data_IF_338850879469
#
_entry.id   IF_338850879469
#
_cell.length_a   1.000
_cell.length_b   1.000
_cell.length_c   1.000
_cell.angle_alpha   90.00
_cell.angle_beta   90.00
_cell.angle_gamma   90.00
#
_symmetry.space_group_name_H-M   'P 1'
#
loop_
_entity.id
_entity.type
_entity.pdbx_description
1 polymer ?
#
# COMPACT_ATOMS: atom_id res chain seq x y z
N UNK A 1 9.27 0.46 27.68
CA UNK A 1 7.76 -0.03 27.24
C UNK A 1 7.22 1.09 27.00
N UNK A 2 6.83 1.11 25.83
CA UNK A 2 6.30 2.41 25.75
C UNK A 2 4.54 2.41 25.98
N UNK A 3 4.12 3.17 26.27
CA UNK A 3 3.11 2.83 26.87
C UNK A 3 1.88 2.44 26.09
N UNK A 4 1.05 1.50 26.90
CA UNK A 4 -0.05 0.47 26.21
C UNK A 4 -1.41 1.60 25.33
N UNK A 5 -1.09 1.45 24.35
CA UNK A 5 -2.02 2.00 23.45
C UNK A 5 -3.49 1.64 23.67
N UNK A 6 -3.67 2.71 23.82
CA UNK A 6 -5.73 1.82 25.02
C UNK A 6 -6.53 1.58 23.27
N UNK A 7 -5.88 1.63 21.76
CA UNK A 7 -7.15 1.40 20.56
C UNK A 7 -6.09 0.38 20.09
N UNK A 8 -7.25 -0.03 18.89
CA UNK A 8 -6.67 -1.33 18.02
C UNK A 8 -5.53 -0.70 17.09
N UNK A 9 -4.17 -0.78 16.72
CA UNK A 9 -3.90 -0.74 15.65
C UNK A 9 -4.03 -1.81 14.84
N UNK A 10 -4.17 -0.99 13.01
CA UNK A 10 -4.11 -1.98 12.30
C UNK A 10 -3.30 -1.26 10.89
N UNK A 11 -2.44 -2.25 10.67
CA UNK A 11 -1.84 -1.93 9.60
C UNK A 11 -2.17 -1.96 8.10
N UNK A 12 -2.96 -1.03 7.34
CA UNK A 12 -3.43 -1.22 5.94
C UNK A 12 -2.71 -1.45 4.82
N UNK A 13 -0.99 -1.62 5.23
CA UNK A 13 -0.38 -1.71 3.97
C UNK A 13 0.95 -2.51 4.29
N UNK A 14 0.78 -3.92 3.87
CA UNK A 14 1.94 -4.84 3.86
C UNK A 14 1.98 -6.13 3.02
N UNK A 15 2.76 -6.53 2.31
CA UNK A 15 3.92 -6.92 1.57
C UNK A 15 4.29 -8.47 2.33
N UNK A 16 3.90 -9.63 2.56
CA UNK A 16 3.78 -10.47 3.41
C UNK A 16 4.73 -11.89 2.90
N UNK A 17 4.98 -11.54 1.30
CA UNK A 17 5.41 -12.73 0.58
C UNK A 17 6.75 -11.92 -0.11
N UNK A 18 7.75 -12.83 -0.30
CA UNK A 18 8.76 -12.64 -0.51
C UNK A 18 10.45 -14.12 -0.58
N UNK A 19 11.17 -13.66 -0.21
CA UNK A 19 12.44 -14.59 -0.40
C UNK A 19 12.97 -14.63 0.72
N UNK A 20 13.14 -15.52 2.06
CA UNK A 20 13.43 -15.38 3.53
C UNK A 20 15.09 -15.97 2.87
N UNK A 21 15.78 -16.74 2.10
CA UNK A 21 16.60 -17.30 1.55
C UNK A 21 17.85 -15.94 1.59
N UNK A 22 17.37 -15.03 1.11
CA UNK A 22 18.19 -13.77 0.47
C UNK A 22 18.41 -13.12 1.53
N UNK A 23 19.95 -13.11 1.54
CA UNK A 23 20.84 -12.59 2.78
C UNK A 23 21.03 -11.27 2.16
N UNK A 24 21.33 -10.11 2.81
CA UNK A 24 21.37 -8.56 2.47
C UNK A 24 22.14 -8.24 3.32
N UNK A 25 22.42 -8.88 4.31
CA UNK A 25 23.32 -8.31 5.00
C UNK A 25 24.97 -7.67 4.58
N UNK A 26 25.51 -8.70 3.57
CA UNK A 26 27.29 -8.01 2.65
C UNK A 26 26.72 -6.21 2.25
N UNK A 27 25.41 -5.90 1.99
CA UNK A 27 24.69 -4.95 0.91
C UNK A 27 24.21 -3.74 1.87
N UNK A 28 23.62 -4.15 3.39
CA UNK A 28 23.43 -3.05 4.31
C UNK A 28 24.69 -1.69 4.58
N UNK A 29 26.26 -2.77 4.67
CA UNK A 29 26.78 -2.16 5.59
C UNK A 29 27.25 -0.32 4.38
N UNK A 30 26.88 -0.82 2.94
CA UNK A 30 27.42 -0.30 2.05
C UNK A 30 26.80 1.29 1.58
N UNK A 31 25.05 1.01 1.68
CA UNK A 31 24.18 1.35 1.67
C UNK A 31 22.54 1.61 2.38
N UNK A 32 22.53 2.55 3.11
CA UNK A 32 21.25 2.79 4.09
C UNK A 32 19.78 2.69 3.18
N UNK A 33 20.21 3.42 2.39
CA UNK A 33 18.93 4.38 2.03
C UNK A 33 18.65 2.61 0.82
N UNK A 34 17.42 1.77 0.58
CA UNK A 34 16.73 1.08 -0.35
C UNK A 34 16.88 1.32 -1.77
N UNK A 35 16.47 2.72 -2.30
CA UNK A 35 16.26 2.91 -3.46
C UNK A 35 17.78 3.24 -4.07
N UNK A 36 18.90 3.72 -3.29
CA UNK A 36 19.97 4.01 -3.51
C UNK A 36 20.57 2.70 -3.65
N UNK A 37 19.82 1.63 -2.74
CA UNK A 37 20.27 -0.03 -3.12
C UNK A 37 19.85 -0.57 -3.75
N UNK A 38 18.67 -0.42 -4.46
CA UNK A 38 18.01 -0.75 -5.86
C UNK A 38 18.93 -0.15 -6.97
N UNK A 39 19.56 0.68 -7.28
CA UNK A 39 20.43 1.08 -8.20
C UNK A 39 21.63 0.64 -8.47
N UNK A 40 22.16 0.50 -6.85
CA UNK A 40 23.78 -0.07 -7.01
C UNK A 40 23.74 -1.93 -6.82
N UNK A 41 22.49 -2.20 -6.67
CA UNK A 41 22.66 -3.77 -6.31
C UNK A 41 21.15 -4.52 -6.78
N UNK A 42 21.16 -3.93 -8.13
CA UNK A 42 19.68 -4.35 -8.90
C UNK A 42 19.67 -6.25 -9.35
N UNK A 43 20.60 -6.95 -9.26
CA UNK A 43 20.70 -7.96 -9.39
C UNK A 43 19.98 -8.73 -7.76
N UNK A 44 20.26 -7.85 -6.52
CA UNK A 44 19.27 -8.23 -5.18
C UNK A 44 17.73 -8.30 -5.63
N UNK A 45 17.32 -7.64 -6.42
CA UNK A 45 15.74 -6.91 -6.12
C UNK A 45 15.59 -8.11 -7.46
N UNK A 46 16.24 -8.95 -8.21
CA UNK A 46 15.53 -9.37 -9.68
C UNK A 46 15.76 -10.83 -8.18
N UNK A 47 16.44 -10.94 -7.50
CA UNK A 47 16.38 -12.43 -6.69
C UNK A 47 15.54 -11.81 -5.58
N UNK A 48 15.08 -11.20 -5.47
CA UNK A 48 13.92 -10.84 -4.22
C UNK A 48 12.53 -11.02 -4.42
N UNK A 49 12.21 -10.14 -5.98
CA UNK A 49 11.13 -10.74 -6.96
C UNK A 49 10.84 -12.41 -7.56
N UNK A 50 11.75 -13.30 -7.28
CA UNK A 50 11.76 -14.57 -7.34
C UNK A 50 11.40 -15.51 -5.77
N UNK A 51 10.89 -14.53 -4.96
CA UNK A 51 10.95 -15.02 -3.84
C UNK A 51 9.52 -15.19 -3.60
N UNK A 52 8.64 -16.52 -3.44
CA UNK A 52 7.23 -16.99 -2.96
C UNK A 52 6.99 -17.24 -1.70
N UNK A 53 8.16 -17.09 -0.73
CA UNK A 53 8.04 -17.49 0.90
C UNK A 53 6.49 -16.72 1.51
N UNK A 54 5.61 -17.53 2.04
CA UNK A 54 4.97 -16.77 3.21
C UNK A 54 5.44 -16.31 4.16
N UNK A 55 5.84 -14.61 4.90
CA UNK A 55 6.41 -14.54 6.01
C UNK A 55 5.12 -14.36 6.47
N UNK A 56 3.97 -14.45 6.86
CA UNK A 56 2.93 -14.02 7.67
C UNK A 56 3.81 -14.63 8.89
N UNK A 57 3.70 -15.08 9.24
CA UNK A 57 4.52 -15.95 10.60
C UNK A 57 5.43 -14.37 10.98
N UNK A 58 6.52 -14.46 10.25
CA UNK A 58 7.28 -13.36 10.60
C UNK A 58 6.22 -11.62 10.85
N UNK A 59 5.82 -11.45 10.16
CA UNK A 59 4.42 -10.83 10.17
C UNK A 59 3.93 -10.41 11.25
N UNK A 60 3.29 -11.27 12.19
CA UNK A 60 3.04 -11.39 12.92
C UNK A 60 3.63 -11.36 14.53
N UNK A 61 4.54 -11.71 14.51
CA UNK A 61 5.66 -12.04 15.77
C UNK A 61 6.07 -10.28 15.64
N UNK A 62 6.19 -9.86 14.29
CA UNK A 62 6.42 -8.52 14.38
C UNK A 62 5.18 -7.19 14.85
N UNK A 63 3.71 -7.40 14.48
CA UNK A 63 2.73 -7.09 15.07
C UNK A 63 2.58 -7.65 16.56
N UNK A 64 3.00 -8.40 17.08
CA UNK A 64 2.92 -8.83 18.47
C UNK A 64 3.57 -7.70 19.46
N UNK A 65 4.74 -7.53 18.56
CA UNK A 65 5.44 -6.86 19.17
C UNK A 65 5.61 -5.22 19.78
N UNK A 66 4.85 -5.09 18.29
CA UNK A 66 4.40 -3.36 18.24
C UNK A 66 2.76 -3.76 18.57
N UNK A 67 2.20 -4.26 19.19
CA UNK A 67 0.59 -4.23 19.72
C UNK A 67 -0.11 -3.68 18.36
N UNK A 68 -0.09 -4.32 17.28
CA UNK A 68 -0.68 -4.39 15.89
C UNK A 68 -1.41 -5.33 16.03
N UNK A 69 -2.78 -5.01 15.78
CA UNK A 69 -3.97 -6.00 16.38
C UNK A 69 -4.35 -6.43 15.16
N UNK A 70 -4.58 -5.94 13.69
CA UNK A 70 -4.24 -6.71 12.49
C UNK A 70 -3.77 -5.69 11.36
N UNK A 71 -3.45 -6.79 10.79
CA UNK A 71 -2.94 -6.21 9.23
C UNK A 71 -3.84 -7.02 7.55
N UNK A 72 -3.44 -5.49 6.84
CA UNK A 72 -4.03 -5.62 5.32
C UNK A 72 -2.88 -6.63 4.63
N UNK A 73 -3.02 -7.62 4.39
CA UNK A 73 -2.43 -8.57 3.33
C UNK A 73 -2.02 -8.29 1.91
N UNK A 74 -1.35 -8.06 1.22
CA UNK A 74 -1.39 -8.39 -0.21
C UNK A 74 -0.17 -8.86 -0.69
N UNK A 75 -0.54 -9.79 -2.20
CA UNK A 75 0.66 -10.24 -2.30
C UNK A 75 1.99 -9.68 -3.56
N UNK A 76 3.22 -10.07 -3.89
CA UNK A 76 3.99 -9.18 -4.35
C UNK A 76 4.52 -10.07 -5.04
N UNK A 77 5.50 -9.62 -6.38
CA UNK A 77 6.31 -10.37 -7.34
C UNK A 77 5.20 -11.84 -7.71
N UNK A 78 5.71 -12.62 -7.25
CA UNK A 78 4.71 -14.05 -7.70
C UNK A 78 4.31 -14.52 -7.04
N UNK A 79 3.79 -14.09 -5.75
CA UNK A 79 2.38 -14.68 -4.60
C UNK A 79 1.49 -13.82 -5.42
N UNK A 80 0.20 -15.31 -5.10
CA UNK A 80 -0.88 -14.80 -5.87
C UNK A 80 -2.03 -14.62 -4.45
N UNK A 81 -3.32 -14.23 -5.40
CA UNK A 81 -4.19 -14.16 -4.65
C UNK A 81 -4.95 -15.25 -3.60
N UNK A 82 -4.54 -16.84 -4.08
CA UNK A 82 -4.71 -17.55 -3.43
C UNK A 82 -4.17 -17.34 -2.11
N UNK A 83 -2.70 -17.46 -2.47
CA UNK A 83 -2.27 -17.27 -1.19
C UNK A 83 -2.16 -16.62 -0.06
N UNK A 84 -2.66 -15.32 -0.50
CA UNK A 84 -3.46 -14.35 0.45
C UNK A 84 -4.04 -14.79 1.20
N UNK A 85 -5.48 -15.66 0.32
CA UNK A 85 -6.63 -15.84 1.35
C UNK A 85 -5.91 -17.18 2.26
N UNK A 86 -5.18 -17.71 1.87
CA UNK A 86 -5.08 -18.86 2.15
C UNK A 86 -4.14 -18.59 3.97
N UNK A 87 -3.49 -17.58 3.58
CA UNK A 87 -3.11 -16.81 5.10
C UNK A 87 -3.75 -15.89 6.18
N UNK A 88 -5.00 -15.23 5.07
CA UNK A 88 -6.32 -15.18 5.99
C UNK A 88 -6.85 -15.91 6.82
N UNK A 89 -7.18 -17.12 6.17
CA UNK A 89 -7.67 -18.25 6.57
C UNK A 89 -7.02 -19.37 7.45
N UNK A 90 -5.85 -19.12 7.68
CA UNK A 90 -4.72 -19.24 8.63
C UNK A 90 -4.89 -18.10 10.08
N UNK A 91 -4.90 -17.50 9.87
CA UNK A 91 -4.71 -16.14 10.97
C UNK A 91 -6.05 -15.44 10.61
N UNK A 92 -7.59 -15.99 10.76
CA UNK A 92 -8.56 -14.57 10.41
C UNK A 92 -8.82 -12.97 11.02
N UNK A 93 -8.37 -13.56 12.60
CA UNK A 93 -8.31 -12.58 13.37
C UNK A 93 -7.43 -11.68 13.55
N UNK A 94 -6.13 -11.66 13.14
CA UNK A 94 -5.29 -11.12 12.55
C UNK A 94 -4.94 -10.36 11.54
N UNK A 95 -5.01 -11.35 10.28
CA UNK A 95 -5.11 -10.70 8.90
C UNK A 95 -6.70 -10.46 8.18
N UNK A 96 -6.81 -9.51 7.34
CA UNK A 96 -7.35 -9.19 6.14
C UNK A 96 -6.66 -9.48 4.74
N UNK A 97 -7.51 -9.49 3.84
CA UNK A 97 -6.87 -9.87 2.25
C UNK A 97 -7.10 -8.90 1.27
N UNK A 98 -6.27 -8.51 0.28
CA UNK A 98 -6.32 -7.57 -0.41
C UNK A 98 -5.77 -8.39 -1.99
N UNK A 99 -7.30 -8.33 -3.02
CA UNK A 99 -5.87 -8.30 -3.79
C UNK A 99 -5.80 -7.92 -4.97
N UNK A 100 -4.84 -8.41 -5.45
CA UNK A 100 -4.02 -7.65 -6.71
C UNK A 100 -4.25 -8.27 -8.17
N UNK A 101 -4.42 -7.74 -9.27
CA UNK A 101 -4.54 -8.63 -10.70
C UNK A 101 -3.16 -9.39 -10.68
N UNK A 102 -3.30 -10.23 -11.33
CA UNK A 102 -2.09 -11.64 -11.35
C UNK A 102 -0.94 -10.27 -12.86
N UNK A 103 -0.03 -9.86 -12.51
CA UNK A 103 1.03 -9.66 -13.06
C UNK A 103 1.86 -10.38 -13.69
N UNK A 104 2.29 -10.28 -15.06
CA UNK A 104 3.57 -10.88 -15.54
C UNK A 104 4.45 -10.30 -14.70
N UNK A 105 5.61 -11.13 -13.46
CA UNK A 105 6.55 -10.51 -12.52
C UNK A 105 7.47 -9.42 -13.20
N UNK A 106 7.58 -9.46 -14.57
CA UNK A 106 8.71 -8.25 -15.52
C UNK A 106 8.74 -7.64 -14.81
N UNK A 107 9.81 -6.99 -13.83
CA UNK A 107 9.67 -5.42 -13.81
C UNK A 107 9.65 -4.26 -15.08
N UNK A 108 10.24 -4.87 -16.26
CA UNK A 108 10.87 -4.15 -17.17
C UNK A 108 10.39 -5.12 -18.27
N UNK A 109 9.34 -5.66 -18.12
CA UNK A 109 8.52 -6.27 -19.59
C UNK A 109 7.32 -5.47 -20.47
N UNK A 110 6.69 -5.97 -21.46
CA UNK A 110 6.09 -5.05 -22.24
C UNK A 110 4.81 -4.77 -21.32
N UNK A 111 4.00 -4.47 -21.27
CA UNK A 111 2.72 -4.37 -20.40
C UNK A 111 1.78 -4.91 -21.21
N UNK A 112 1.50 -5.95 -20.95
CA UNK A 112 -0.09 -6.73 -21.09
C UNK A 112 -1.16 -5.90 -21.38
N UNK A 113 -1.62 -5.85 -22.13
CA UNK A 113 -2.93 -5.12 -22.71
C UNK A 113 -4.01 -6.35 -21.33
N UNK A 114 -4.78 -5.60 -20.32
CA UNK A 114 -5.56 -6.10 -19.34
C UNK A 114 -6.75 -6.41 -19.75
N UNK A 115 -7.41 -7.55 -19.96
CA UNK A 115 -8.63 -8.06 -20.34
C UNK A 115 -9.25 -7.84 -19.14
N UNK A 116 -9.76 -6.42 -19.56
CA UNK A 116 -11.46 -6.44 -18.40
C UNK A 116 -12.08 -7.65 -17.82
N UNK A 117 -12.53 -7.55 -19.25
CA UNK A 117 -13.97 -8.80 -18.80
C UNK A 117 -13.43 -10.35 -17.84
N UNK A 118 -12.26 -10.88 -18.53
CA UNK A 118 -11.63 -11.65 -17.46
C UNK A 118 -11.40 -11.59 -16.21
N UNK A 119 -10.70 -10.21 -16.16
CA UNK A 119 -10.39 -9.18 -14.59
C UNK A 119 -11.83 -9.01 -14.12
N UNK A 120 -12.91 -9.27 -14.59
CA UNK A 120 -14.31 -8.71 -13.73
C UNK A 120 -14.66 -10.03 -13.06
N UNK A 121 -14.35 -11.46 -13.84
CA UNK A 121 -14.74 -12.38 -12.98
C UNK A 121 -14.11 -12.90 -12.39
N UNK A 122 -12.57 -12.29 -12.16
CA UNK A 122 -11.48 -12.72 -11.55
C UNK A 122 -12.03 -12.23 -9.96
N UNK A 123 -12.22 -10.89 -10.36
CA UNK A 123 -12.55 -10.25 -9.10
C UNK A 123 -13.80 -10.47 -8.43
N UNK A 124 -15.23 -11.06 -9.28
CA UNK A 124 -16.09 -11.78 -8.76
C UNK A 124 -15.72 -12.96 -7.79
N UNK A 125 -14.53 -13.54 -8.44
CA UNK A 125 -14.16 -15.05 -7.78
C UNK A 125 -13.23 -14.51 -6.79
N UNK A 126 -12.43 -13.39 -6.22
CA UNK A 126 -11.82 -12.99 -5.69
C UNK A 126 -12.46 -12.57 -4.41
N UNK A 127 -13.40 -12.22 -4.47
CA UNK A 127 -14.28 -11.00 -3.48
C UNK A 127 -15.33 -11.99 -2.56
N UNK A 128 -15.98 -13.24 -3.68
CA UNK A 128 -16.88 -13.84 -3.20
C UNK A 128 -16.73 -15.24 -2.72
N UNK A 129 -15.56 -15.70 -3.35
CA UNK A 129 -15.11 -17.08 -2.79
C UNK A 129 -14.19 -16.80 -2.01
N UNK A 130 -12.86 -15.75 -2.06
CA UNK A 130 -11.33 -15.87 -1.30
C UNK A 130 -12.06 -14.70 -0.26
N UNK A 131 -12.78 -14.18 -0.48
CA UNK A 131 -13.65 -12.78 0.92
C UNK A 131 -12.69 -11.70 0.89
N UNK A 132 -11.89 -11.47 0.06
CA UNK A 132 -10.69 -10.38 -0.62
C UNK A 132 -11.22 -9.02 -0.25
N UNK A 133 -10.71 -7.85 0.33
CA UNK A 133 -11.58 -6.73 0.72
C UNK A 133 -11.36 -5.83 0.24
N UNK A 134 -11.03 -5.39 -0.99
CA UNK A 134 -10.54 -4.41 -2.10
C UNK A 134 -9.12 -5.11 -3.06
N UNK A 135 -9.02 -3.95 -3.73
CA UNK A 135 -7.79 -4.15 -4.39
C UNK A 135 -6.87 -3.37 -3.92
N UNK A 136 -5.38 -4.03 -3.77
CA UNK A 136 -4.32 -3.90 -3.24
C UNK A 136 -3.22 -2.92 -4.21
N UNK A 137 -2.39 -2.21 -3.31
CA UNK A 137 -1.30 -1.48 -4.14
C UNK A 137 -0.90 -1.91 -5.43
N UNK A 138 -1.48 -1.20 -6.65
CA UNK A 138 -1.48 -0.74 -7.65
C UNK A 138 -0.75 0.24 -8.16
N UNK A 139 0.09 -0.25 -9.22
CA UNK A 139 0.83 0.69 -10.22
C UNK A 139 0.31 1.34 -11.32
N UNK A 140 0.23 2.61 -11.52
CA UNK A 140 -0.68 3.01 -13.03
C UNK A 140 0.08 2.26 -13.71
N UNK A 141 1.70 2.36 -13.99
CA UNK A 141 2.83 2.36 -15.56
C UNK A 141 2.39 1.21 -15.74
N UNK A 142 1.85 0.07 -14.83
CA UNK A 142 1.67 -1.22 -15.10
C UNK A 142 0.62 -1.12 -16.39
N UNK A 143 -0.36 -0.48 -16.50
CA UNK A 143 -1.69 -0.91 -17.13
C UNK A 143 -2.25 0.55 -18.06
N UNK A 144 -1.10 1.22 -18.21
CA UNK A 144 -1.08 2.26 -19.08
C UNK A 144 0.30 2.87 -19.78
N UNK A 145 0.37 3.18 -20.83
CA UNK A 145 1.72 4.16 -21.37
C UNK A 145 1.61 5.46 -21.72
N UNK A 146 -0.02 6.05 -21.31
CA UNK A 146 -0.42 7.58 -20.97
C UNK A 146 0.45 8.22 -20.51
N UNK A 147 0.67 9.42 -20.47
CA UNK A 147 1.67 10.49 -19.94
C UNK A 147 0.20 11.15 -19.40
N UNK A 148 -0.91 11.62 -19.75
CA UNK A 148 -1.70 12.66 -19.90
C UNK A 148 -2.54 12.43 -18.53
N UNK A 149 -3.06 13.08 -17.34
CA UNK A 149 -3.73 12.32 -16.22
C UNK A 149 -4.98 12.30 -16.75
N UNK A 150 -6.05 12.81 -17.61
CA UNK A 150 -6.96 12.10 -17.85
C UNK A 150 -6.95 11.63 -18.96
N UNK A 151 -5.91 10.62 -19.79
CA UNK A 151 -6.09 9.55 -20.52
C UNK A 151 -5.29 8.18 -19.37
N UNK A 152 -4.68 8.76 -18.99
CA UNK A 152 -4.64 7.41 -17.44
C UNK A 152 -5.96 7.48 -16.94
N UNK A 153 -6.52 7.82 -16.64
CA UNK A 153 -7.85 8.22 -15.63
C UNK A 153 -8.57 7.16 -16.71
N UNK A 154 -8.98 7.39 -17.78
CA UNK A 154 -9.69 7.49 -19.05
C UNK A 154 -9.23 5.39 -19.33
N UNK A 155 -7.96 5.14 -19.43
CA UNK A 155 -7.52 3.98 -19.27
C UNK A 155 -8.17 2.94 -17.62
N UNK A 156 -8.26 3.39 -16.93
CA UNK A 156 -8.71 2.82 -16.08
C UNK A 156 -10.09 3.01 -15.13
N UNK A 157 -10.92 3.34 -16.44
CA UNK A 157 -12.54 3.47 -16.02
C UNK A 157 -13.45 1.84 -15.98
N UNK A 158 -12.54 1.08 -17.04
CA UNK A 158 -13.36 -0.28 -17.20
C UNK A 158 -12.91 -1.05 -15.95
N UNK A 159 -12.03 -0.61 -15.26
CA UNK A 159 -11.36 -1.11 -13.68
C UNK A 159 -12.61 -0.20 -12.96
N UNK A 160 -12.32 0.58 -12.50
CA UNK A 160 -13.22 1.51 -11.85
C UNK A 160 -14.77 0.41 -11.56
N UNK A 161 -15.47 0.58 -13.05
CA UNK A 161 -17.08 0.00 -13.36
C UNK A 161 -17.16 -0.90 -12.53
N UNK A 162 -15.74 -2.25 -12.77
CA UNK A 162 -15.86 -3.67 -11.79
C UNK A 162 -16.10 -3.19 -10.16
N UNK A 163 -15.20 -2.18 -9.92
CA UNK A 163 -14.91 -1.64 -8.43
C UNK A 163 -16.36 -1.62 -8.17
N UNK A 164 -16.71 -0.65 -8.20
CA UNK A 164 -17.83 -0.16 -7.96
C UNK A 164 -19.51 -0.89 -7.92
N UNK A 165 -19.19 -2.24 -8.75
CA UNK A 165 -19.84 -3.27 -8.55
C UNK A 165 -19.99 -3.91 -7.33
N UNK A 166 -18.44 -4.27 -6.72
CA UNK A 166 -18.53 -4.47 -5.33
C UNK A 166 -18.37 -3.50 -4.27
N UNK A 167 -18.16 -2.03 -4.10
CA UNK A 167 -18.14 -1.00 -3.62
C UNK A 167 -16.65 -1.36 -2.86
N UNK A 168 -15.54 -1.52 -3.60
CA UNK A 168 -14.34 -2.24 -3.23
C UNK A 168 -13.23 -1.20 -3.18
N UNK A 169 -12.49 -0.92 -2.03
CA UNK A 169 -11.27 0.14 -2.28
C UNK A 169 -10.46 -0.01 -3.08
N UNK A 170 -9.37 0.51 -3.46
CA UNK A 170 -8.57 0.32 -4.53
C UNK A 170 -7.43 1.22 -3.65
N UNK A 171 -6.04 0.83 -3.95
CA UNK A 171 -4.66 1.41 -3.12
C UNK A 171 -3.91 1.48 -4.54
N UNK A 172 -3.72 2.93 -4.61
CA UNK A 172 -2.75 3.04 -5.69
C UNK A 172 -1.38 3.83 -5.37
N UNK A 173 -0.08 2.96 -5.65
CA UNK A 173 1.40 3.75 -5.42
C UNK A 173 1.35 4.89 -6.46
N UNK A 174 1.57 6.41 -5.23
CA UNK A 174 2.22 7.76 -5.81
C UNK A 174 3.73 7.79 -5.61
N UNK A 175 3.96 8.47 -5.98
CA UNK A 175 5.79 8.82 -5.84
C UNK A 175 5.86 7.97 -6.63
N UNK A 176 7.66 8.25 -6.69
CA UNK A 176 8.66 7.50 -7.86
C UNK A 176 8.99 6.02 -6.94
N UNK A 177 8.99 5.21 -7.36
CA UNK A 177 9.30 3.96 -7.07
C UNK A 177 10.20 2.88 -7.34
N UNK A 178 10.09 3.24 -9.10
CA UNK A 178 11.50 2.46 -9.67
C UNK A 178 12.14 2.88 -10.54
N UNK A 179 13.24 2.73 -10.71
CA UNK A 179 14.04 2.88 -12.17
C UNK A 179 13.08 2.43 -13.52
N UNK A 180 13.14 3.50 -14.40
CA UNK A 180 12.68 2.81 -15.43
C UNK A 180 11.05 3.33 -15.85
N UNK A 181 10.01 3.70 -14.47
CA UNK A 181 8.93 4.54 -14.36
C UNK A 181 8.96 5.54 -14.43
N UNK A 182 8.52 6.53 -15.57
CA UNK A 182 8.61 8.09 -15.82
C UNK A 182 7.92 8.31 -14.17
N UNK A 183 7.70 9.52 -13.95
CA UNK A 183 8.05 10.30 -12.32
C UNK A 183 6.16 10.42 -12.64
N UNK A 184 5.47 11.18 -14.21
CA UNK A 184 4.01 11.32 -14.08
C UNK A 184 3.66 9.99 -13.52
N UNK A 185 3.36 8.63 -13.70
CA UNK A 185 3.10 7.62 -13.50
C UNK A 185 3.23 7.62 -11.83
N UNK A 186 3.96 8.22 -11.08
CA UNK A 186 3.46 8.52 -9.57
C UNK A 186 3.05 9.05 -8.90
N UNK A 187 2.42 10.43 -10.04
CA UNK A 187 1.81 11.86 -9.43
C UNK A 187 0.57 11.66 -9.50
N UNK A 188 -0.58 11.69 -8.05
CA UNK A 188 -1.77 11.63 -8.03
C UNK A 188 -3.21 12.11 -8.89
N UNK A 189 -2.54 12.84 -9.95
CA UNK A 189 -3.26 13.43 -10.44
C UNK A 189 -4.53 12.97 -11.53
N UNK A 190 -4.52 11.72 -11.86
CA UNK A 190 -5.19 10.67 -12.63
C UNK A 190 -6.30 10.73 -11.47
N UNK A 191 -5.76 10.50 -10.25
CA UNK A 191 -7.00 10.02 -9.11
C UNK A 191 -7.81 10.86 -9.15
N UNK A 192 -8.01 12.52 -9.68
CA UNK A 192 -8.92 13.86 -9.55
C UNK A 192 -10.18 13.10 -10.55
N UNK A 193 -9.50 12.82 -11.74
CA UNK A 193 -10.70 12.22 -12.59
C UNK A 193 -11.63 11.31 -12.36
N UNK A 194 -10.61 10.04 -11.97
CA UNK A 194 -11.54 8.99 -11.07
C UNK A 194 -12.19 8.88 -10.04
N UNK A 195 -11.92 9.69 -8.87
CA UNK A 195 -12.35 9.87 -8.09
C UNK A 195 -14.00 10.43 -8.10
N UNK A 196 -14.25 11.64 -8.98
CA UNK A 196 -15.12 12.53 -9.47
C UNK A 196 -16.53 11.79 -10.42
N UNK A 197 -15.50 10.92 -11.19
CA UNK A 197 -16.27 9.84 -12.37
C UNK A 197 -17.32 8.87 -11.04
N UNK A 198 -16.24 8.25 -10.33
CA UNK A 198 -16.78 7.01 -9.54
C UNK A 198 -16.52 7.05 -7.99
N UNK A 199 -17.70 8.56 -7.57
CA UNK A 199 -17.56 8.50 -6.07
C UNK A 199 -17.93 7.42 -5.49
N UNK A 200 -18.60 6.34 -5.56
CA UNK A 200 -18.44 5.21 -5.30
C UNK A 200 -17.41 4.19 -4.41
N UNK A 201 -16.33 4.41 -5.45
CA UNK A 201 -15.24 4.00 -5.11
C UNK A 201 -13.86 4.47 -4.26
N UNK A 202 -13.67 3.82 -2.63
CA UNK A 202 -12.75 4.32 -1.80
C UNK A 202 -11.52 4.49 -2.87
N UNK A 203 -10.87 5.80 -2.76
CA UNK A 203 -9.34 5.14 -3.55
C UNK A 203 -8.40 5.61 -2.10
N UNK A 204 -7.41 4.89 -2.25
CA UNK A 204 -6.18 5.32 -1.32
C UNK A 204 -5.25 5.34 -2.04
N UNK A 205 -4.46 6.63 -1.38
CA UNK A 205 -3.34 7.27 -2.20
C UNK A 205 -2.03 6.78 -1.18
N UNK A 206 -1.60 5.93 -1.49
CA UNK A 206 -0.60 5.02 -0.64
C UNK A 206 0.78 6.27 -0.74
N UNK A 207 1.34 6.31 0.46
CA UNK A 207 2.67 6.94 0.54
C UNK A 207 2.69 8.41 0.61
N UNK A 208 1.67 8.89 0.27
CA UNK A 208 1.24 10.14 0.68
C UNK A 208 2.73 11.46 0.18
N UNK A 209 3.02 11.25 -0.77
CA UNK A 209 4.02 11.74 -1.60
C UNK A 209 5.26 11.48 -0.81
N UNK A 210 5.42 10.22 -0.12
CA UNK A 210 6.79 9.97 0.08
C UNK A 210 7.72 10.48 0.74
N UNK A 211 7.15 11.97 2.12
CA UNK A 211 7.63 12.72 2.51
C UNK A 211 8.53 13.83 1.31
N UNK A 212 8.23 13.67 -0.03
CA UNK A 212 8.54 15.08 -0.43
C UNK A 212 7.39 15.71 -1.19
N UNK A 213 7.29 17.14 -0.11
CA UNK A 213 6.33 18.49 0.00
C UNK A 213 5.45 18.42 -1.24
N UNK A 214 6.19 18.74 -2.88
CA UNK A 214 5.22 18.87 -3.74
C UNK A 214 4.81 17.82 -3.80
N UNK A 215 4.85 16.56 -3.85
CA UNK A 215 4.09 15.06 -4.35
C UNK A 215 2.80 15.42 -3.33
N UNK A 216 3.43 15.43 -1.47
CA UNK A 216 2.50 15.93 -0.55
C UNK A 216 1.62 16.52 -1.21
N UNK A 217 1.88 17.96 -1.52
CA UNK A 217 0.65 18.94 -1.90
C UNK A 217 -0.33 18.36 -3.13
N UNK A 218 0.10 17.37 -4.12
CA UNK A 218 -0.58 16.96 -4.91
C UNK A 218 -1.41 15.95 -4.53
N UNK A 219 -0.77 15.06 -3.14
CA UNK A 219 -2.23 14.53 -2.90
C UNK A 219 -3.14 14.40 -1.68
N UNK A 220 -2.59 16.15 -0.99
CA UNK A 220 -3.41 16.60 -0.40
C UNK A 220 -4.86 17.23 -1.39
N UNK A 221 -4.48 18.03 -2.18
CA UNK A 221 -5.56 18.81 -3.42
C UNK A 221 -6.43 17.64 -3.53
N UNK A 222 -6.01 16.74 -4.61
CA UNK A 222 -6.54 15.51 -4.59
C UNK A 222 -7.52 14.71 -3.46
N UNK A 223 -7.27 14.49 -2.63
CA UNK A 223 -8.12 14.70 -1.11
C UNK A 223 -8.75 15.41 -0.80
N UNK A 224 -8.42 16.62 -0.61
CA UNK A 224 -9.71 17.69 -0.51
C UNK A 224 -10.63 18.13 -0.99
N UNK A 225 -10.20 17.56 -2.51
CA UNK A 225 -11.31 18.01 -3.21
C UNK A 225 -12.39 16.91 -2.90
N UNK A 226 -12.00 15.48 -2.57
CA UNK A 226 -12.89 14.62 -3.09
C UNK A 226 -13.14 13.72 -1.56
N UNK A 227 -14.13 13.22 -1.00
CA UNK A 227 -14.77 12.58 -0.16
C UNK A 227 -14.44 10.91 0.29
N UNK A 228 -14.06 10.43 -1.11
CA UNK A 228 -13.88 9.00 -1.46
C UNK A 228 -12.01 9.15 -1.79
N UNK A 229 -11.75 9.52 -1.07
CA UNK A 229 -10.02 9.89 -1.44
C UNK A 229 -9.31 9.80 0.08
N UNK A 230 -8.42 8.68 -0.13
CA UNK A 230 -7.85 8.83 1.30
C UNK A 230 -6.22 8.81 1.26
N UNK A 231 -5.65 9.07 2.56
CA UNK A 231 -4.09 9.02 2.25
C UNK A 231 -3.67 8.06 3.00
N UNK A 232 -2.54 7.24 3.21
CA UNK A 232 -1.80 6.05 3.87
C UNK A 232 -0.52 6.94 4.12
N UNK A 233 -0.20 6.53 5.45
CA UNK A 233 1.02 7.66 6.43
C UNK A 233 2.52 6.57 5.64
N UNK A 234 2.65 5.62 4.59
CA UNK A 234 3.90 4.98 4.40
C UNK A 234 4.64 5.88 4.27
N UNK A 235 6.07 5.75 4.68
CA UNK A 235 7.01 7.13 4.34
C UNK A 235 6.72 8.00 4.40
N UNK A 236 5.98 8.87 4.96
CA UNK A 236 5.51 10.28 4.90
C UNK A 236 6.67 10.96 6.41
N UNK A 237 6.38 12.43 6.28
CA UNK A 237 6.53 13.02 7.44
C UNK A 237 5.46 13.22 8.70
N UNK A 238 6.16 13.42 9.98
CA UNK A 238 5.07 13.57 10.58
C UNK A 238 4.05 15.15 10.84
N UNK A 239 4.66 16.18 9.97
CA UNK A 239 4.06 17.28 9.98
C UNK A 239 3.24 16.83 8.42
N UNK A 240 3.24 16.13 7.15
CA UNK A 240 2.52 15.76 6.34
C UNK A 240 1.23 15.37 7.20
N UNK A 241 1.07 14.08 8.23
CA UNK A 241 0.22 13.48 9.03
C UNK A 241 -0.62 14.50 9.33
N UNK A 242 -0.12 15.75 10.10
CA UNK A 242 -0.70 16.21 10.83
C UNK A 242 -1.22 17.42 9.92
N UNK A 243 -1.07 18.13 9.24
CA UNK A 243 -1.50 18.49 7.77
C UNK A 243 -2.92 17.80 6.96
N UNK A 244 -2.82 16.87 6.53
CA UNK A 244 -3.74 15.97 6.59
C UNK A 244 -4.99 15.67 7.40
N UNK A 245 -4.53 15.62 8.44
CA UNK A 245 -5.37 15.28 9.47
C UNK A 245 -6.03 16.48 9.70
N UNK A 246 -5.59 17.50 9.64
CA UNK A 246 -6.51 19.05 9.93
C UNK A 246 -7.13 19.50 8.55
N UNK A 247 -6.90 19.23 7.67
CA UNK A 247 -7.45 19.53 5.76
C UNK A 247 -8.32 18.59 5.79
N UNK A 248 -8.36 17.31 5.81
CA UNK A 248 -9.63 16.27 5.29
C UNK A 248 -9.89 15.49 6.54
N UNK A 249 -9.86 15.66 7.64
CA UNK A 249 -10.32 14.62 8.60
C UNK A 249 -9.28 13.42 9.04
N UNK A 250 -9.12 13.06 10.50
CA UNK A 250 -8.15 11.88 10.95
C UNK A 250 -8.91 10.55 10.27
N UNK A 251 -10.58 10.61 9.80
CA UNK A 251 -11.10 9.28 9.63
C UNK A 251 -10.73 9.14 7.89
N UNK A 252 -10.26 9.99 7.27
CA UNK A 252 -9.83 9.96 5.79
C UNK A 252 -7.81 9.50 6.10
N UNK A 253 -7.33 9.57 6.76
CA UNK A 253 -5.85 8.99 6.90
C UNK A 253 -5.84 7.78 7.85
N UNK A 254 -4.60 6.92 6.93
CA UNK A 254 -4.50 5.60 7.26
C UNK A 254 -2.79 5.21 7.73
N UNK A 255 -2.72 4.91 8.47
CA UNK A 255 -1.55 3.98 8.94
C UNK A 255 -1.19 2.79 8.26
N UNK A 256 0.09 2.90 7.51
CA UNK A 256 0.47 1.43 7.18
C UNK A 256 2.16 1.28 7.11
N UNK A 257 2.95 0.53 6.88
CA UNK A 257 4.32 0.25 7.12
C UNK A 257 4.52 0.25 5.53
N UNK A 258 3.61 -0.48 4.92
CA UNK A 258 4.66 -0.83 3.77
C UNK A 258 5.78 -2.46 3.92
N UNK A 259 5.82 -3.11 4.82
CA UNK A 259 5.92 -4.09 5.41
C UNK A 259 6.26 -4.91 4.74
N UNK A 260 7.36 -5.32 3.81
CA UNK A 260 8.18 -6.52 3.60
C UNK A 260 9.73 -7.01 4.34
N UNK A 261 9.58 -7.65 3.90
CA UNK A 261 11.43 -8.75 4.65
C UNK A 261 12.18 -8.02 4.18
N UNK A 262 12.15 -7.24 3.03
CA UNK A 262 13.61 -6.63 2.12
C UNK A 262 13.84 -5.71 3.51
N UNK A 263 12.76 -5.00 4.07
CA UNK A 263 13.05 -3.82 4.71
C UNK A 263 13.18 -4.16 6.22
N UNK A 264 12.43 -5.38 6.45
CA UNK A 264 12.93 -5.79 7.77
C UNK A 264 13.92 -6.09 8.17
N UNK A 265 14.81 -6.64 6.84
CA UNK A 265 16.23 -7.14 7.19
C UNK A 265 17.21 -6.21 6.63
N UNK A 266 16.62 -4.87 6.35
CA UNK A 266 17.71 -3.78 6.26
C UNK A 266 17.80 -3.49 7.51
N UNK A 267 17.20 -3.87 8.80
CA UNK A 267 17.36 -3.43 9.93
C UNK A 267 18.47 -2.01 10.17
N UNK A 268 17.92 -0.87 9.58
CA UNK A 268 18.21 0.29 10.16
C UNK A 268 18.07 0.43 11.64
N UNK A 269 18.66 1.21 12.77
CA UNK A 269 18.77 1.13 13.79
C UNK A 269 17.50 1.53 14.25
N UNK A 270 16.20 2.07 13.68
CA UNK A 270 15.07 1.49 13.69
C UNK A 270 13.87 0.93 12.66
N UNK A 271 13.47 -0.14 13.71
CA UNK A 271 12.88 -0.72 12.42
C UNK A 271 11.82 -0.51 11.81
N UNK A 272 11.14 -1.00 11.10
CA UNK A 272 10.13 -0.47 10.18
C UNK A 272 8.80 0.00 11.06
N UNK A 273 8.37 -1.01 12.17
CA UNK A 273 7.19 -0.23 12.93
C UNK A 273 7.29 0.64 13.91
N UNK A 274 8.38 1.00 13.95
CA UNK A 274 9.42 2.13 15.29
C UNK A 274 9.39 3.11 14.55
N UNK A 275 10.00 3.59 13.54
CA UNK A 275 9.39 4.79 12.87
C UNK A 275 8.61 4.72 11.95
N UNK A 276 7.55 4.13 11.65
CA UNK A 276 5.98 4.09 10.89
C UNK A 276 5.39 4.50 12.03
N UNK A 277 5.27 4.00 13.26
CA UNK A 277 4.41 4.43 14.80
C UNK A 277 4.88 5.98 15.08
N UNK A 278 6.35 6.34 14.91
CA UNK A 278 7.00 7.50 15.16
C UNK A 278 6.15 8.45 14.12
N UNK A 279 6.26 8.35 12.72
CA UNK A 279 5.74 9.19 11.96
C UNK A 279 4.21 9.44 12.59
N UNK A 280 3.27 8.85 13.30
CA UNK A 280 1.96 9.44 13.37
C UNK A 280 2.34 9.97 15.13
N UNK A 281 2.99 9.13 15.99
CA UNK A 281 3.08 9.52 17.40
C UNK A 281 3.70 10.72 17.15
N UNK A 282 4.27 11.61 16.73
CA UNK A 282 5.38 12.85 16.74
C UNK A 282 4.61 13.69 15.69
N UNK A 283 3.42 13.44 15.25
CA UNK A 283 2.42 14.45 14.10
C UNK A 283 2.26 15.36 14.88
N UNK A 284 2.18 15.28 16.17
CA UNK A 284 1.39 16.62 17.15
C UNK A 284 -0.36 16.55 16.98
N UNK A 285 -1.29 15.67 16.71
CA UNK A 285 -2.12 15.23 16.49
C UNK A 285 -2.88 14.78 17.91
N UNK A 286 -3.92 15.09 18.52
CA UNK A 286 -4.51 14.11 19.41
C UNK A 286 -4.77 12.62 19.15
N UNK A 287 -4.73 12.48 20.54
CA UNK A 287 -5.08 11.30 20.85
C UNK A 287 -6.45 10.31 19.89
N UNK A 288 -7.27 11.25 20.19
CA UNK A 288 -8.62 10.30 19.72
C UNK A 288 -8.66 10.76 17.84
N UNK A 289 -7.50 11.53 17.79
CA UNK A 289 -7.29 11.83 15.93
C UNK A 289 -6.27 10.47 15.25
N UNK A 290 -5.36 10.02 16.68
CA UNK A 290 -4.36 8.91 16.61
C UNK A 290 -5.28 7.77 16.43
N UNK A 291 -6.49 7.75 16.99
CA UNK A 291 -7.09 6.45 17.19
C UNK A 291 -7.69 6.10 15.85
N UNK A 292 -8.28 7.22 15.18
CA UNK A 292 -8.53 7.42 13.81
C UNK A 292 -7.68 6.26 12.64
N UNK A 293 -6.46 7.17 12.94
CA UNK A 293 -5.42 7.30 11.68
C UNK A 293 -4.57 6.14 11.44
N UNK A 294 -4.40 5.62 13.04
CA UNK A 294 -3.83 4.18 13.73
C UNK A 294 -4.31 2.61 13.60
N UNK A 295 -6.29 2.72 13.58
CA UNK A 295 -6.69 1.87 12.84
C UNK A 295 -8.38 1.92 13.05
N UNK A 296 -8.84 2.99 13.20
CA UNK A 296 -10.40 3.36 12.90
C UNK A 296 -10.90 3.00 11.32
N UNK A 297 -10.26 4.18 10.95
CA UNK A 297 -10.57 4.77 9.43
C UNK A 297 -10.13 2.77 8.59
N UNK A 298 -9.11 2.27 8.55
CA UNK A 298 -8.81 1.40 8.31
C UNK A 298 -9.85 0.08 8.63
N UNK A 299 -10.27 -0.05 9.92
CA UNK A 299 -11.65 -0.71 10.32
C UNK A 299 -12.76 -0.41 9.28
N UNK A 300 -13.23 1.03 9.25
CA UNK A 300 -14.47 1.19 8.67
C UNK A 300 -14.30 0.83 7.31
N UNK A 301 -13.39 1.53 6.49
CA UNK A 301 -12.87 1.41 5.31
C UNK A 301 -12.97 0.03 4.21
N UNK A 302 -12.51 -0.99 5.12
CA UNK A 302 -12.67 -2.23 4.64
C UNK A 302 -13.40 -3.07 5.46
N UNK A 303 -13.65 -2.78 6.39
CA UNK A 303 -14.80 -3.50 7.10
C UNK A 303 -14.42 -4.96 8.12
N UNK A 304 -13.40 -4.61 9.20
CA UNK A 304 -12.37 -5.75 9.52
C UNK A 304 -11.91 -5.27 11.18
#
# INVERSE_FOLDING_TARGET
MAPKQSFRIIDAHTHPFGNRGLDLSPHIKSVRDPILMRRRHPEIFKEMLKGTDDLTEDLIVEMDHYGVAKALIQSRGVGTNEDVARAVKKHPDRLAGLFRPVYNTSISGPQEKIDFAELGRNVDYWVNDLGLKGMGEMRVGRYTSESAPDRIAKDMFPLFEILTRHKMPIMFQTAWTQFGTPIYHGMPLFIDDLAEKFPEVPVVITKMGRGYDFLFEMCLIVAFKHDNVYLDTVQSKPAHVARAVAEIGPERVIFGTDWEQTWSALKTPEDLYTRSLAIVNESGITDAQKEWVLGRTAATLWGI
#
